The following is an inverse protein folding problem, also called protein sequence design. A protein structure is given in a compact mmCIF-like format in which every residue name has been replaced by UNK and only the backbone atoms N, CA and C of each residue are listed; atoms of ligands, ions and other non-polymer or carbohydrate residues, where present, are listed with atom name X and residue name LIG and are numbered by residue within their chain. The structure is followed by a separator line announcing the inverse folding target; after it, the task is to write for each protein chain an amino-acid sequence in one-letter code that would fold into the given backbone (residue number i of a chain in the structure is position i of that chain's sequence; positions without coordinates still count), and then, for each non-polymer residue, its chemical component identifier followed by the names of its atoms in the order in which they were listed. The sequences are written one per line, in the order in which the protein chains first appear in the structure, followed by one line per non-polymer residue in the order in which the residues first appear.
data_IF_085371894794
#
_entry.id   IF_085371894794
#
_cell.length_a   1.000
_cell.length_b   1.000
_cell.length_c   1.000
_cell.angle_alpha   90.00
_cell.angle_beta   90.00
_cell.angle_gamma   90.00
#
_symmetry.space_group_name_H-M   'P 1'
#
loop_
_entity.id
_entity.type
_entity.pdbx_description
1 polymer ?
#
# COMPACT_ATOMS: atom_id res chain seq x y z
N UNK A 1 -48.85 -21.31 -22.81
CA UNK A 1 -48.31 -21.49 -21.74
C UNK A 1 -46.76 -21.49 -22.20
N UNK A 2 -46.52 -19.86 -22.11
CA UNK A 2 -45.10 -19.88 -22.82
C UNK A 2 -43.83 -19.47 -21.06
N UNK A 3 -43.06 -20.46 -20.63
CA UNK A 3 -42.32 -20.39 -20.20
C UNK A 3 -41.06 -19.33 -20.30
N UNK A 4 -41.24 -18.10 -19.51
CA UNK A 4 -39.84 -16.99 -19.87
C UNK A 4 -38.89 -17.29 -19.09
N UNK A 5 -37.57 -18.19 -19.75
CA UNK A 5 -36.47 -18.22 -19.32
C UNK A 5 -35.90 -17.05 -19.73
N UNK A 6 -35.72 -15.86 -18.68
CA UNK A 6 -35.09 -14.69 -18.61
C UNK A 6 -34.01 -14.91 -18.01
N UNK A 7 -32.53 -14.38 -18.75
CA UNK A 7 -31.17 -14.70 -18.44
C UNK A 7 -31.09 -14.29 -17.13
N UNK A 8 -30.74 -15.16 -16.17
CA UNK A 8 -30.10 -15.50 -14.33
C UNK A 8 -29.27 -14.24 -14.55
N UNK A 9 -29.36 -12.96 -13.80
CA UNK A 9 -28.02 -12.12 -14.05
C UNK A 9 -27.24 -13.02 -12.54
N UNK A 10 -26.16 -13.23 -12.85
CA UNK A 10 -25.63 -13.55 -12.38
C UNK A 10 -24.66 -12.87 -11.53
N UNK A 11 -24.75 -12.96 -10.17
CA UNK A 11 -24.63 -11.41 -9.46
C UNK A 11 -23.04 -11.50 -9.53
N UNK A 12 -22.38 -10.22 -10.56
CA UNK A 12 -20.48 -10.21 -10.49
C UNK A 12 -20.18 -10.23 -8.88
N UNK A 13 -19.95 -11.22 -8.34
CA UNK A 13 -18.92 -11.21 -7.35
C UNK A 13 -17.53 -10.69 -7.63
N UNK A 14 -17.27 -9.11 -7.67
CA UNK A 14 -15.91 -8.69 -7.64
C UNK A 14 -15.88 -7.48 -6.91
N UNK A 15 -15.59 -6.94 -5.73
CA UNK A 15 -15.49 -5.49 -5.20
C UNK A 15 -14.29 -5.13 -5.93
N UNK A 16 -14.48 -4.17 -6.52
CA UNK A 16 -13.23 -3.32 -7.44
C UNK A 16 -13.00 -2.21 -6.34
N UNK A 17 -11.85 -2.50 -5.14
CA UNK A 17 -12.22 -1.92 -4.00
C UNK A 17 -10.86 -0.48 -3.92
N UNK A 18 -10.48 -0.04 -5.29
CA UNK A 18 -9.70 0.82 -5.11
C UNK A 18 -10.04 2.26 -5.50
N UNK A 19 -8.93 3.07 -5.95
CA UNK A 19 -9.42 4.61 -6.05
C UNK A 19 -8.69 4.94 -7.76
N UNK A 20 -9.11 5.88 -8.40
CA UNK A 20 -8.92 6.40 -9.51
C UNK A 20 -7.14 6.94 -9.40
N UNK A 21 -6.37 6.69 -10.17
CA UNK A 21 -5.15 7.57 -10.32
C UNK A 21 -4.93 9.30 -9.95
N UNK A 22 -6.06 9.50 -10.45
CA UNK A 22 -6.74 11.18 -10.67
C UNK A 22 -7.08 11.56 -9.14
N UNK A 23 -7.64 10.62 -8.36
CA UNK A 23 -8.19 11.16 -6.97
C UNK A 23 -7.13 11.10 -6.07
N UNK A 24 -5.94 10.53 -6.19
CA UNK A 24 -4.53 10.43 -5.38
C UNK A 24 -4.39 12.01 -5.10
N UNK A 25 -4.67 12.43 -4.07
CA UNK A 25 -3.43 13.40 -3.43
C UNK A 25 -2.52 13.67 -2.95
N UNK A 26 -1.31 14.47 -3.81
CA UNK A 26 -0.38 14.64 -3.76
C UNK A 26 0.97 15.90 -2.49
N UNK A 27 -0.57 16.67 -2.11
CA UNK A 27 -0.28 17.20 -1.16
C UNK A 27 0.99 16.33 -0.12
N UNK A 28 1.78 17.06 0.20
CA UNK A 28 3.23 16.34 1.53
C UNK A 28 2.54 16.95 2.85
N UNK A 29 2.97 15.86 3.32
CA UNK A 29 2.94 15.84 5.24
C UNK A 29 3.66 17.02 6.10
N UNK A 30 2.72 18.27 6.34
CA UNK A 30 3.54 19.41 6.88
C UNK A 30 3.37 19.00 8.21
N UNK A 31 4.76 19.41 9.08
CA UNK A 31 5.37 19.58 10.61
C UNK A 31 5.08 18.17 11.70
N UNK A 32 4.74 17.00 10.69
CA UNK A 32 4.48 16.02 11.54
C UNK A 32 5.87 15.58 11.95
N UNK A 33 6.16 14.94 13.13
CA UNK A 33 6.76 14.13 13.97
C UNK A 33 5.62 12.78 13.70
N UNK A 34 6.22 11.87 13.39
CA UNK A 34 5.17 10.65 12.79
C UNK A 34 5.11 9.49 13.99
N UNK A 35 4.59 9.37 14.88
CA UNK A 35 4.51 8.72 15.92
C UNK A 35 4.22 7.05 15.45
N UNK A 36 5.30 6.43 15.34
CA UNK A 36 5.40 5.17 14.11
C UNK A 36 4.62 4.12 14.91
N UNK A 37 4.48 3.49 16.44
CA UNK A 37 3.40 2.75 16.37
C UNK A 37 2.02 2.79 16.41
N UNK A 38 1.85 4.10 15.94
CA UNK A 38 0.13 4.63 16.49
C UNK A 38 -0.16 4.30 15.03
N UNK A 39 0.31 4.88 14.21
CA UNK A 39 0.79 4.94 12.91
C UNK A 39 0.66 3.60 11.85
N UNK A 40 1.16 2.81 12.30
CA UNK A 40 1.44 1.42 11.91
C UNK A 40 0.23 0.55 12.30
N UNK A 41 -0.35 0.32 14.08
CA UNK A 41 -1.41 -0.10 13.95
C UNK A 41 -2.63 -0.03 13.61
N UNK A 42 -2.52 1.40 13.19
CA UNK A 42 -3.65 2.26 12.53
C UNK A 42 -4.06 1.71 10.64
N UNK A 43 -2.63 1.90 10.23
CA UNK A 43 -2.83 1.55 9.50
C UNK A 43 -2.57 -0.25 8.88
N UNK A 44 -2.42 -1.30 9.95
CA UNK A 44 -2.57 -2.59 9.93
C UNK A 44 -3.90 -2.94 10.48
N UNK A 45 -4.55 -2.33 10.92
CA UNK A 45 -6.24 -2.36 11.85
C UNK A 45 -6.83 -2.16 10.17
N UNK A 46 -6.84 -0.76 9.91
CA UNK A 46 -7.56 -0.08 8.32
C UNK A 46 -7.31 -1.18 6.90
N UNK A 47 -6.48 -1.88 7.01
CA UNK A 47 -6.06 -3.22 5.49
C UNK A 47 -6.72 -4.36 6.53
N UNK A 48 -7.30 -4.55 7.81
CA UNK A 48 -7.81 -5.66 8.48
C UNK A 48 -7.20 -6.96 8.38
N UNK A 49 -5.61 -6.67 8.94
CA UNK A 49 -4.69 -7.88 9.44
C UNK A 49 -5.14 -8.13 10.88
N UNK A 50 -4.63 -9.52 11.22
CA UNK A 50 -5.73 -10.33 12.24
C UNK A 50 -5.03 -9.93 13.56
N UNK A 51 -5.78 -9.52 14.47
CA UNK A 51 -5.11 -9.44 15.83
C UNK A 51 -4.10 -10.32 16.57
N UNK A 52 -4.31 -11.62 16.59
CA UNK A 52 -3.41 -12.34 16.56
C UNK A 52 -2.27 -12.70 15.79
N UNK A 53 -1.80 -11.75 14.79
CA UNK A 53 -0.70 -11.65 13.75
C UNK A 53 -0.15 -10.08 13.97
N UNK A 54 -0.96 -9.11 14.62
CA UNK A 54 -0.82 -7.46 14.24
C UNK A 54 0.66 -7.11 14.92
N UNK A 55 0.97 -7.74 16.14
CA UNK A 55 2.62 -7.30 16.66
C UNK A 55 3.65 -7.72 15.47
N UNK A 56 3.38 -8.95 14.64
CA UNK A 56 4.30 -9.41 13.85
C UNK A 56 4.36 -8.40 12.72
N UNK A 57 3.24 -8.25 12.31
CA UNK A 57 2.97 -7.52 11.41
C UNK A 57 3.60 -5.76 11.19
N UNK A 58 3.21 -5.20 12.76
CA UNK A 58 4.21 -4.46 13.10
C UNK A 58 5.62 -4.31 12.85
N UNK A 59 6.29 -5.21 13.51
CA UNK A 59 7.63 -5.72 13.01
C UNK A 59 8.19 -5.31 12.19
N UNK A 60 6.96 -6.45 10.91
CA UNK A 60 7.59 -6.23 9.60
C UNK A 60 7.58 -4.73 8.98
N UNK A 61 6.42 -4.03 9.55
CA UNK A 61 5.93 -3.07 8.81
C UNK A 61 7.51 -1.83 9.36
N UNK A 62 7.50 -2.00 10.52
CA UNK A 62 8.89 -0.43 10.59
C UNK A 62 9.83 -1.23 10.03
N UNK A 63 10.29 -2.42 10.08
CA UNK A 63 11.47 -2.43 8.92
C UNK A 63 11.57 -2.37 7.19
N UNK A 64 10.13 -2.26 7.01
CA UNK A 64 9.85 -1.94 5.55
C UNK A 64 10.21 -0.29 5.29
N UNK A 65 9.21 0.17 5.94
CA UNK A 65 9.29 1.82 5.73
C UNK A 65 10.70 2.43 6.38
N UNK A 66 11.38 1.93 7.62
CA UNK A 66 12.84 2.40 8.12
C UNK A 66 13.97 2.04 6.22
N UNK A 67 13.63 1.16 5.42
CA UNK A 67 14.36 0.58 4.93
C UNK A 67 13.91 1.47 3.48
N UNK A 68 12.82 1.69 3.43
CA UNK A 68 12.09 2.39 1.96
C UNK A 68 12.36 3.71 2.28
N UNK A 69 11.88 4.82 2.99
CA UNK A 69 11.94 5.66 3.69
C UNK A 69 12.87 6.97 4.67
N UNK A 70 13.39 5.72 5.51
CA UNK A 70 14.33 6.12 7.14
C UNK A 70 13.12 7.17 7.43
N UNK A 71 11.62 6.52 7.85
CA UNK A 71 10.29 7.60 8.34
C UNK A 71 9.77 8.44 8.01
N UNK A 72 10.78 8.86 6.46
CA UNK A 72 10.21 10.29 5.98
C UNK A 72 8.95 9.92 5.42
N UNK A 73 7.69 10.60 5.59
CA UNK A 73 6.68 10.28 4.96
C UNK A 73 6.89 11.34 3.59
N UNK A 74 7.44 12.15 3.45
CA UNK A 74 7.78 12.79 2.25
C UNK A 74 8.52 12.37 1.20
N UNK A 75 9.16 11.36 1.89
CA UNK A 75 10.27 10.28 0.80
C UNK A 75 9.72 10.38 -0.86
N UNK A 76 10.54 10.86 -1.26
CA UNK A 76 10.44 10.40 -3.02
C UNK A 76 11.22 10.06 -3.71
N UNK A 77 11.41 9.01 -4.87
CA UNK A 77 12.59 8.66 -5.69
C UNK A 77 11.42 8.48 -6.96
N UNK A 78 12.43 8.72 -8.11
CA UNK A 78 12.30 8.56 -9.37
C UNK A 78 13.37 8.46 -10.27
N UNK A 79 12.73 8.89 -11.63
CA UNK A 79 13.50 9.17 -12.84
C UNK A 79 13.55 10.61 -13.19
N UNK A 80 14.92 10.99 -13.62
CA UNK A 80 14.65 12.44 -14.38
C UNK A 80 13.69 12.38 -15.15
N UNK A 81 13.64 13.76 -15.53
CA UNK A 81 12.91 13.60 -17.37
C UNK A 81 11.58 13.46 -17.83
N UNK A 82 10.55 12.92 -17.14
CA UNK A 82 9.58 12.65 -16.98
C UNK A 82 8.37 13.84 -16.69
N UNK A 83 7.04 13.58 -17.17
CA UNK A 83 5.85 14.96 -17.03
C UNK A 83 5.89 14.75 -15.36
N UNK A 84 6.27 15.96 -14.72
CA UNK A 84 5.59 16.21 -13.71
C UNK A 84 4.22 16.28 -13.11
N UNK A 85 3.73 15.75 -11.52
CA UNK A 85 2.73 15.72 -11.03
C UNK A 85 2.68 16.95 -10.22
N UNK A 86 1.88 17.26 -9.15
CA UNK A 86 1.45 18.41 -8.83
C UNK A 86 2.51 18.55 -7.69
N UNK A 87 2.97 17.69 -7.08
CA UNK A 87 4.30 17.42 -6.44
C UNK A 87 5.40 18.12 -6.50
N UNK A 88 5.65 17.82 -7.91
CA UNK A 88 6.15 18.48 -8.82
C UNK A 88 7.56 16.95 -8.75
N UNK A 89 7.04 16.09 -8.79
CA UNK A 89 7.56 14.76 -8.82
C UNK A 89 7.17 13.60 -10.29
N UNK A 90 8.15 13.44 -10.67
CA UNK A 90 7.90 12.35 -12.26
C UNK A 90 6.61 11.32 -11.93
N UNK A 91 5.68 11.55 -12.87
CA UNK A 91 4.73 10.53 -12.69
C UNK A 91 4.90 9.27 -12.41
N UNK A 92 6.32 8.47 -12.40
CA UNK A 92 6.65 6.99 -12.36
C UNK A 92 7.48 7.38 -10.80
N UNK A 93 7.58 8.32 -10.12
CA UNK A 93 8.03 8.18 -9.05
C UNK A 93 7.84 7.42 -7.85
N UNK A 94 7.99 6.73 -7.34
CA UNK A 94 7.87 6.56 -6.08
C UNK A 94 7.77 7.51 -4.72
N UNK A 95 6.96 7.15 -3.58
CA UNK A 95 6.45 8.22 -2.48
C UNK A 95 5.80 7.64 -1.46
N UNK A 96 6.73 8.48 -0.55
CA UNK A 96 5.60 8.20 1.38
C UNK A 96 6.87 7.08 1.77
N UNK A 97 6.08 6.49 2.97
CA UNK A 97 6.78 5.53 3.83
C UNK A 97 6.93 4.23 2.82
N UNK A 98 6.37 3.82 2.43
CA UNK A 98 6.45 2.48 1.42
C UNK A 98 6.89 2.61 -0.19
N UNK A 99 6.78 4.13 -0.28
CA UNK A 99 7.45 3.95 -1.72
C UNK A 99 6.82 3.46 -2.74
N UNK A 100 5.62 3.73 -3.07
CA UNK A 100 4.82 3.19 -3.45
C UNK A 100 4.92 4.10 -4.62
N UNK A 101 4.53 3.66 -6.42
CA UNK A 101 4.05 4.74 -7.05
C UNK A 101 2.28 5.19 -6.76
N UNK A 102 1.78 5.91 -7.71
CA UNK A 102 0.63 6.86 -7.68
C UNK A 102 -0.20 6.01 -8.45
N UNK A 103 0.16 4.93 -9.13
CA UNK A 103 -0.73 3.45 -9.70
C UNK A 103 -0.93 2.57 -8.79
N UNK A 104 0.06 1.95 -8.24
CA UNK A 104 0.32 0.93 -6.80
C UNK A 104 -1.09 1.52 -5.99
N UNK A 105 -0.31 2.60 -5.18
CA UNK A 105 -1.31 3.61 -4.36
C UNK A 105 -3.01 3.70 -4.63
N UNK A 106 -3.21 3.98 -5.59
CA UNK A 106 -4.50 4.27 -6.04
C UNK A 106 -5.16 2.58 -6.67
N UNK A 107 -4.72 1.73 -7.16
CA UNK A 107 -5.07 0.08 -7.02
C UNK A 107 -5.17 -0.61 -5.58
N UNK A 108 -4.07 -0.01 -4.76
CA UNK A 108 -4.36 -0.72 -3.55
C UNK A 108 -4.96 0.24 -2.40
N UNK A 109 -5.51 0.94 -2.71
CA UNK A 109 -6.08 1.73 -1.93
C UNK A 109 -7.10 1.33 -0.79
N UNK A 110 -6.88 1.83 0.77
CA UNK A 110 -7.90 1.20 1.22
C UNK A 110 -8.91 2.18 1.59
N UNK A 111 -10.17 1.58 1.48
CA UNK A 111 -11.34 2.36 1.71
C UNK A 111 -11.58 2.63 3.45
N UNK A 112 -11.75 4.02 3.74
CA UNK A 112 -11.93 5.04 4.94
C UNK A 112 -10.62 4.72 5.26
N UNK A 113 -9.59 5.08 4.36
CA UNK A 113 -8.01 5.59 4.52
C UNK A 113 -8.34 7.16 3.94
N UNK A 114 -6.97 7.90 3.96
CA UNK A 114 -7.15 8.96 2.69
C UNK A 114 -6.46 8.90 1.64
N UNK A 115 -7.03 9.63 0.31
CA UNK A 115 -6.32 9.19 -0.58
C UNK A 115 -4.80 10.69 -0.82
N UNK A 116 -4.47 11.00 0.12
CA UNK A 116 -3.45 10.91 0.07
C UNK A 116 -1.79 10.18 0.33
N UNK A 117 -1.15 9.88 -1.04
CA UNK A 117 -0.59 9.19 -0.76
C UNK A 117 1.34 9.37 -0.20
N UNK A 118 1.17 10.86 0.34
CA UNK A 118 2.22 11.24 1.34
C UNK A 118 1.40 10.70 3.04
N UNK A 119 -0.03 10.81 3.34
CA UNK A 119 -0.24 9.87 4.34
C UNK A 119 0.30 8.77 4.94
N UNK A 120 0.91 8.86 6.09
CA UNK A 120 1.28 7.71 6.75
C UNK A 120 0.54 6.17 6.74
N UNK A 121 -0.44 6.82 7.39
CA UNK A 121 -1.38 5.10 7.33
C UNK A 121 -2.72 4.90 5.83
N UNK A 122 -2.52 5.74 5.31
CA UNK A 122 -3.11 5.32 3.79
C UNK A 122 -1.55 4.67 3.12
N UNK A 123 -0.76 5.07 3.04
CA UNK A 123 0.51 4.74 2.29
C UNK A 123 0.90 3.07 2.70
N UNK A 124 1.17 2.88 4.31
CA UNK A 124 1.28 1.39 4.86
C UNK A 124 0.34 0.35 4.97
N UNK A 125 -1.38 0.87 4.09
CA UNK A 125 -2.37 0.18 4.38
C UNK A 125 -1.96 -0.48 2.83
N UNK A 126 -2.06 0.80 1.99
CA UNK A 126 -2.22 0.68 0.63
C UNK A 126 -1.06 -0.55 0.48
N UNK A 127 0.32 -0.61 0.86
CA UNK A 127 1.36 -1.34 0.58
C UNK A 127 1.19 -3.05 1.12
N UNK A 128 0.51 -2.94 2.38
CA UNK A 128 -0.07 -4.23 2.61
C UNK A 128 -1.12 -5.16 2.21
N UNK A 129 -2.29 -3.86 1.62
CA UNK A 129 -3.00 -5.03 -0.30
C UNK A 129 -2.17 -5.03 -0.77
N UNK A 130 -0.78 -4.49 -1.13
CA UNK A 130 -0.69 -4.52 -2.67
C UNK A 130 0.11 -6.55 -2.45
N UNK A 131 0.97 -6.47 -1.26
CA UNK A 131 1.81 -7.99 -0.68
C UNK A 131 0.31 -8.70 -0.50
N UNK A 132 -0.67 -8.06 0.06
CA UNK A 132 -1.71 -9.42 -0.14
C UNK A 132 -2.26 -10.08 -1.32
N UNK A 133 -2.60 -8.90 -2.41
CA UNK A 133 -3.22 -9.13 -3.57
C UNK A 133 -1.62 -10.33 -4.38
N UNK A 134 -0.73 -10.03 -3.86
CA UNK A 134 -0.11 -10.84 -4.66
C UNK A 134 0.24 -12.12 -4.31
N UNK A 135 -0.76 -12.46 -3.30
CA UNK A 135 -0.56 -13.70 -3.02
C UNK A 135 0.38 -14.39 -1.73
N UNK A 136 1.31 -13.93 -2.04
CA UNK A 136 3.00 -13.42 -0.84
C UNK A 136 2.80 -13.50 0.51
N UNK A 137 1.47 -13.14 1.26
CA UNK A 137 1.24 -13.05 2.68
C UNK A 137 -0.30 -13.35 2.57
N UNK A 138 -0.51 -13.99 3.93
CA UNK A 138 -2.17 -13.73 4.35
C UNK A 138 -2.26 -12.53 5.70
N UNK A 139 -3.05 -11.22 5.12
CA UNK A 139 -2.99 -10.65 6.39
C UNK A 139 -3.53 -11.22 7.68
N UNK A 140 -4.41 -11.94 7.75
CA UNK A 140 -5.45 -13.03 8.58
C UNK A 140 -4.55 -13.54 9.78
N UNK A 141 -3.43 -14.52 9.18
CA UNK A 141 -3.03 -15.50 9.23
C UNK A 141 -1.35 -15.41 9.65
N UNK A 142 -0.57 -14.57 8.63
CA UNK A 142 0.30 -14.20 8.84
C UNK A 142 1.38 -15.27 8.00
N UNK A 143 0.99 -16.22 7.32
CA UNK A 143 1.76 -16.62 6.63
C UNK A 143 1.67 -16.10 5.34
N UNK A 144 3.62 -16.64 5.29
CA UNK A 144 4.42 -16.12 4.24
C UNK A 144 4.68 -14.78 4.85
N UNK A 145 4.67 -14.40 6.45
CA UNK A 145 5.17 -13.28 6.76
C UNK A 145 6.83 -12.99 6.93
N UNK A 146 7.29 -14.60 7.52
CA UNK A 146 8.53 -14.40 7.91
C UNK A 146 10.04 -14.90 6.45
N UNK A 147 9.16 -15.31 5.65
CA UNK A 147 9.60 -14.95 4.15
C UNK A 147 9.80 -13.72 3.54
N UNK A 148 9.13 -13.08 3.87
CA UNK A 148 8.51 -11.66 3.13
C UNK A 148 10.30 -10.70 4.13
N UNK A 149 10.03 -11.15 5.70
CA UNK A 149 10.89 -10.46 6.29
C UNK A 149 12.85 -10.52 6.10
N UNK A 150 12.56 -12.10 5.73
CA UNK A 150 13.84 -13.01 5.68
C UNK A 150 14.21 -12.19 3.88
N UNK A 151 13.57 -12.23 2.78
CA UNK A 151 13.69 -11.03 1.77
C UNK A 151 14.19 -9.74 2.12
N UNK A 152 13.14 -8.97 2.77
CA UNK A 152 13.52 -7.81 3.04
C UNK A 152 14.99 -7.24 3.84
N UNK A 153 15.25 -8.34 4.33
CA UNK A 153 16.78 -8.27 5.25
C UNK A 153 17.77 -8.76 4.40
N UNK A 154 17.63 -9.39 3.31
CA UNK A 154 18.47 -9.92 2.69
C UNK A 154 19.13 -8.83 1.24
N UNK A 155 17.97 -8.35 0.40
CA UNK A 155 17.83 -7.62 -0.52
C UNK A 155 18.90 -6.48 0.46
N UNK A 156 20.23 -6.10 -0.26
CA UNK A 156 20.65 -4.49 0.44
C UNK A 156 20.44 -3.42 -0.76
N UNK A 157 19.24 -3.07 -1.52
CA UNK A 157 18.28 -2.27 -2.73
C UNK A 157 16.63 -2.81 -1.82
N UNK A 158 16.08 -1.15 -2.57
CA UNK A 158 14.79 -1.20 -2.24
C UNK A 158 13.76 -2.19 -2.67
N UNK A 159 12.75 -2.82 -2.06
CA UNK A 159 12.05 -4.19 -1.62
C UNK A 159 10.80 -4.18 -3.70
N UNK A 160 10.28 -2.99 -3.79
CA UNK A 160 9.23 -2.78 -4.64
C UNK A 160 9.76 -3.26 -6.21
N UNK A 161 10.88 -3.00 -6.23
CA UNK A 161 11.28 -2.87 -7.76
C UNK A 161 11.79 -4.07 -8.21
N UNK A 162 11.22 -5.79 -7.40
CA UNK A 162 11.18 -6.66 -7.90
C UNK A 162 9.83 -7.80 -8.01
N UNK A 163 8.45 -6.66 -7.36
CA UNK A 163 6.87 -7.42 -8.12
C UNK A 163 6.45 -7.32 -8.85
N UNK A 164 7.34 -6.30 -10.21
CA UNK A 164 6.37 -5.91 -11.11
C UNK A 164 7.36 -6.92 -12.36
N UNK A 165 7.82 -7.64 -12.55
CA UNK A 165 8.17 -8.47 -13.42
C UNK A 165 7.36 -9.82 -13.95
#
# INVERSE_FOLDING_TARGET
MAQHNGPVVKQNADSADGISVTAVDFTRLSGAVVDRPTVIREALTAVGVGAAVMQRFAEVTDLIVNKESAWNPNAVTGPRGERLMADGAPRSAQRGLTQLTPWEFAEHHVAGTSSRIYDPVANIAAAWRLVGAGNSVDLLTGHGLDELATKIRMHREKWFGDLST
#
